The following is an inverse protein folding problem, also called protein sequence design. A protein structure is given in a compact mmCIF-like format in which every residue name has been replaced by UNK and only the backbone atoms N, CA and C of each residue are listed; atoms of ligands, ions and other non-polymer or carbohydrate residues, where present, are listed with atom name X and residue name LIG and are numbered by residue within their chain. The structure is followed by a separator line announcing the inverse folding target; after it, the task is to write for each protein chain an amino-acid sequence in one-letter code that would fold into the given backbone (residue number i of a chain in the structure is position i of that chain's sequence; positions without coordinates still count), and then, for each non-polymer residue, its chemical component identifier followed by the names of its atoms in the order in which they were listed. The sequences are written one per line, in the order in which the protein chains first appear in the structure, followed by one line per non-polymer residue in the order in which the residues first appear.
data_IF_329658405571
#
_entry.id   IF_329658405571
#
_cell.length_a   1.000
_cell.length_b   1.000
_cell.length_c   1.000
_cell.angle_alpha   90.00
_cell.angle_beta   90.00
_cell.angle_gamma   90.00
#
_symmetry.space_group_name_H-M   'P 1'
#
loop_
_entity.id
_entity.type
_entity.pdbx_description
1 polymer ?
#
# COMPACT_ATOMS: atom_id res chain seq x y z
N UNK A 1 -19.39 -46.10 -17.77
CA UNK A 1 -18.20 -45.38 -16.66
C UNK A 1 -17.96 -45.83 -15.28
N UNK A 2 -16.73 -46.58 -14.80
CA UNK A 2 -16.79 -46.72 -13.44
C UNK A 2 -16.98 -45.76 -12.62
N UNK A 3 -15.58 -46.21 -12.03
CA UNK A 3 -14.54 -45.50 -11.37
C UNK A 3 -13.66 -44.03 -12.13
N UNK A 4 -12.79 -43.03 -11.47
CA UNK A 4 -12.30 -42.40 -12.45
C UNK A 4 -11.35 -43.14 -12.75
N UNK A 5 -10.51 -43.26 -14.15
CA UNK A 5 -9.90 -43.61 -14.60
C UNK A 5 -8.31 -43.39 -13.77
N UNK A 6 -8.57 -41.97 -14.08
CA UNK A 6 -6.82 -41.65 -13.45
C UNK A 6 -7.18 -40.70 -12.67
N UNK A 7 -6.40 -40.81 -11.22
CA UNK A 7 -6.76 -40.10 -10.29
C UNK A 7 -5.86 -38.34 -10.47
N UNK A 8 -6.31 -37.08 -10.13
CA UNK A 8 -5.68 -36.26 -9.74
C UNK A 8 -5.93 -34.93 -8.65
N UNK A 9 -5.07 -34.08 -8.14
CA UNK A 9 -5.83 -33.78 -7.08
C UNK A 9 -6.42 -32.80 -7.48
N UNK A 10 -7.28 -32.53 -6.15
CA UNK A 10 -8.66 -31.69 -6.18
C UNK A 10 -8.51 -30.23 -6.67
N UNK A 11 -9.11 -29.59 -7.43
CA UNK A 11 -8.60 -28.48 -8.15
C UNK A 11 -9.39 -27.60 -6.92
N UNK A 12 -8.55 -26.67 -6.21
CA UNK A 12 -8.75 -25.44 -5.64
C UNK A 12 -9.23 -26.12 -4.11
N UNK A 13 -8.74 -25.28 -2.98
CA UNK A 13 -9.40 -25.56 -1.39
C UNK A 13 -10.62 -25.33 -0.71
N UNK A 14 -11.16 -26.18 -0.20
CA UNK A 14 -12.53 -26.12 -0.11
C UNK A 14 -12.49 -25.19 1.62
N UNK A 15 -11.28 -25.23 2.15
CA UNK A 15 -11.17 -24.37 3.35
C UNK A 15 -11.21 -23.02 3.43
N UNK A 16 -11.11 -22.30 2.22
CA UNK A 16 -11.48 -20.93 1.68
C UNK A 16 -13.05 -20.80 1.32
N UNK A 17 -13.90 -22.13 1.09
CA UNK A 17 -15.29 -21.44 1.08
C UNK A 17 -15.78 -20.80 2.27
N UNK A 18 -17.03 -20.15 2.70
CA UNK A 18 -17.69 -19.94 1.15
C UNK A 18 -16.65 -18.74 0.51
N UNK A 19 -16.67 -18.52 -1.34
CA UNK A 19 -15.47 -17.99 -2.12
C UNK A 19 -16.66 -16.23 -2.30
N UNK A 20 -17.06 -15.79 -1.53
CA UNK A 20 -17.74 -14.60 -1.42
C UNK A 20 -17.54 -13.13 -1.05
N UNK A 21 -17.74 -12.14 -1.74
CA UNK A 21 -16.83 -11.07 -1.19
C UNK A 21 -17.29 -10.99 0.21
N UNK A 22 -16.23 -10.30 0.81
CA UNK A 22 -16.32 -9.41 1.83
C UNK A 22 -16.80 -8.68 2.35
N UNK A 23 -17.32 -8.78 3.53
CA UNK A 23 -18.27 -7.64 3.77
C UNK A 23 -17.61 -6.29 4.19
N UNK A 24 -16.73 -6.17 4.84
CA UNK A 24 -15.65 -5.10 5.33
C UNK A 24 -14.30 -5.00 4.50
N UNK A 25 -14.16 -3.94 4.05
CA UNK A 25 -12.86 -3.56 3.88
C UNK A 25 -11.88 -3.87 4.42
N UNK A 26 -12.03 -3.34 5.92
CA UNK A 26 -10.59 -3.71 5.94
C UNK A 26 -10.31 -5.42 7.24
N UNK A 27 -9.08 -5.57 7.25
CA UNK A 27 -9.05 -7.26 7.23
C UNK A 27 -9.94 -7.09 8.82
N UNK A 28 -10.34 -7.48 8.95
CA UNK A 28 -11.04 -8.28 10.62
C UNK A 28 -9.73 -9.26 10.95
N UNK A 29 -9.32 -8.99 12.21
CA UNK A 29 -8.69 -9.85 12.81
C UNK A 29 -9.58 -11.22 13.66
N UNK A 30 -9.96 -12.29 13.26
CA UNK A 30 -10.46 -13.61 14.10
C UNK A 30 -9.90 -14.11 15.54
N UNK A 31 -8.70 -14.04 15.25
CA UNK A 31 -7.77 -14.35 16.86
C UNK A 31 -6.37 -13.36 16.65
N UNK A 32 -6.22 -12.92 17.74
CA UNK A 32 -5.12 -12.43 18.27
C UNK A 32 -3.80 -13.42 19.22
N UNK A 33 -2.43 -13.28 18.82
CA UNK A 33 -1.77 -13.76 19.54
C UNK A 33 -2.26 -14.64 21.39
N UNK A 34 -1.75 -15.28 21.53
CA UNK A 34 -1.67 -15.85 23.12
C UNK A 34 -1.30 -14.99 23.76
N UNK A 35 -1.96 -14.74 25.13
CA UNK A 35 -1.69 -14.02 26.05
C UNK A 35 -0.31 -14.08 26.85
N UNK A 36 0.65 -13.58 27.28
CA UNK A 36 1.68 -13.94 28.40
C UNK A 36 2.30 -12.51 28.86
N UNK A 37 1.50 -13.08 30.26
CA UNK A 37 1.72 -12.08 31.35
C UNK A 37 3.12 -11.58 31.57
N UNK A 38 3.92 -12.52 31.66
CA UNK A 38 5.32 -11.92 31.88
C UNK A 38 6.15 -10.93 31.48
N UNK A 39 5.59 -10.87 30.01
CA UNK A 39 5.79 -9.87 28.90
C UNK A 39 5.25 -8.45 29.46
N UNK A 40 6.36 -7.60 29.21
CA UNK A 40 5.54 -6.14 29.09
C UNK A 40 3.96 -5.72 28.26
N UNK A 41 3.54 -4.94 28.60
CA UNK A 41 2.06 -4.43 28.18
C UNK A 41 2.29 -4.34 26.66
N UNK A 42 1.81 -4.47 25.49
CA UNK A 42 2.37 -4.20 24.19
C UNK A 42 0.99 -4.58 23.07
N UNK A 43 1.13 -3.95 22.07
CA UNK A 43 -0.38 -3.93 21.12
C UNK A 43 0.45 -5.25 20.34
N UNK A 44 -0.63 -5.71 19.53
CA UNK A 44 -0.87 -6.85 18.92
C UNK A 44 -1.06 -6.96 17.00
N UNK A 45 -1.59 -5.76 16.88
CA UNK A 45 -2.25 -5.53 15.48
C UNK A 45 -2.12 -4.01 14.96
N UNK A 46 -2.14 -3.81 14.57
CA UNK A 46 -1.70 -2.34 13.25
C UNK A 46 -2.48 -1.86 12.23
N UNK A 47 -2.65 -1.03 11.56
CA UNK A 47 -3.51 -0.70 10.34
C UNK A 47 -2.06 0.16 9.32
N UNK A 48 -2.14 -0.52 8.20
CA UNK A 48 -1.28 0.04 7.26
C UNK A 48 -2.22 -0.13 5.71
N UNK A 49 -1.80 1.03 4.69
CA UNK A 49 -2.20 1.10 3.62
C UNK A 49 -1.23 0.51 2.62
N UNK A 50 -1.10 -0.32 1.90
CA UNK A 50 -0.60 -0.40 0.68
C UNK A 50 -0.07 0.19 -0.27
N UNK A 51 0.78 1.20 -0.72
CA UNK A 51 1.55 1.69 -1.12
C UNK A 51 1.93 1.23 -2.82
N UNK A 52 2.73 0.49 -2.57
CA UNK A 52 3.21 -0.40 -3.93
C UNK A 52 4.51 -1.59 -3.61
N UNK A 53 5.20 -2.56 -4.66
CA UNK A 53 6.39 -3.11 -4.41
C UNK A 53 7.07 -2.81 -4.98
N UNK A 54 8.54 -3.06 -4.81
CA UNK A 54 10.04 -2.93 -5.08
C UNK A 54 10.47 -4.20 -5.31
N UNK A 55 11.82 -4.26 -5.58
CA UNK A 55 12.52 -5.34 -5.09
C UNK A 55 14.04 -4.76 -4.23
N UNK A 56 14.64 -5.56 -3.71
CA UNK A 56 15.85 -5.41 -3.11
C UNK A 56 16.91 -6.08 -3.45
N UNK A 57 17.98 -6.38 -3.08
CA UNK A 57 19.35 -6.87 -3.36
C UNK A 57 20.18 -7.16 -2.05
N UNK A 58 20.08 -8.41 -1.54
CA UNK A 58 20.96 -8.64 0.24
C UNK A 58 21.74 -9.50 -0.28
N UNK A 59 23.15 -9.60 0.06
CA UNK A 59 23.36 -11.24 0.65
C UNK A 59 22.26 -12.23 1.47
N UNK A 60 22.16 -13.00 0.88
CA UNK A 60 21.60 -14.49 1.50
C UNK A 60 22.87 -14.75 2.76
N UNK A 61 22.34 -15.01 4.04
CA UNK A 61 22.86 -15.88 5.18
C UNK A 61 22.25 -17.18 5.42
N UNK A 62 22.61 -17.99 4.49
CA UNK A 62 21.75 -19.71 4.24
C UNK A 62 23.24 -20.52 4.47
N UNK A 63 23.42 -20.79 5.93
CA UNK A 63 24.33 -22.32 5.73
C UNK A 63 23.20 -23.66 5.05
N UNK A 64 24.68 -24.02 4.06
CA UNK A 64 23.61 -25.54 3.43
C UNK A 64 23.09 -25.03 2.34
N UNK A 65 22.63 -23.59 1.99
CA UNK A 65 22.51 -23.03 0.59
C UNK A 65 23.21 -22.61 -0.39
N UNK A 66 23.47 -23.23 -1.78
CA UNK A 66 24.23 -23.05 -2.75
C UNK A 66 24.35 -21.18 -3.13
N UNK A 67 22.88 -20.42 -2.50
CA UNK A 67 23.04 -19.19 -2.63
C UNK A 67 23.63 -18.30 -1.46
N UNK A 68 24.23 -19.31 -0.35
CA UNK A 68 25.15 -18.77 0.92
C UNK A 68 26.16 -17.31 0.60
N UNK A 69 26.22 -16.45 0.98
CA UNK A 69 26.83 -15.12 0.95
C UNK A 69 26.77 -14.72 -0.92
N UNK A 70 25.60 -14.98 -0.92
CA UNK A 70 25.45 -14.39 -2.17
C UNK A 70 24.03 -13.46 -2.34
N UNK A 71 24.35 -12.37 -3.76
CA UNK A 71 23.60 -11.60 -3.35
C UNK A 71 21.92 -12.07 -4.04
N UNK A 72 20.89 -11.74 -3.73
CA UNK A 72 19.50 -12.23 -3.87
C UNK A 72 18.89 -11.36 -4.22
N UNK A 73 18.13 -11.27 -5.63
CA UNK A 73 16.97 -10.02 -5.46
C UNK A 73 15.55 -10.40 -4.82
N UNK A 74 14.68 -10.00 -3.61
CA UNK A 74 14.20 -10.30 -3.14
C UNK A 74 12.55 -9.18 -3.35
N UNK A 75 11.23 -9.15 -4.36
CA UNK A 75 10.55 -8.23 -4.05
C UNK A 75 9.91 -8.12 -2.71
N UNK A 76 9.54 -7.10 -2.20
CA UNK A 76 9.21 -6.47 -1.03
C UNK A 76 8.07 -5.31 -1.66
N UNK A 77 6.85 -5.45 -0.30
CA UNK A 77 6.09 -4.89 -0.37
C UNK A 77 6.16 -3.60 0.04
N UNK A 78 5.84 -2.63 0.17
CA UNK A 78 5.91 -1.03 1.25
C UNK A 78 4.24 -0.80 1.80
N UNK A 79 4.35 -0.82 2.53
CA UNK A 79 3.04 -0.55 3.43
C UNK A 79 2.86 0.76 4.23
N UNK A 80 2.26 1.81 3.74
CA UNK A 80 2.48 2.98 4.72
C UNK A 80 1.61 2.94 5.88
N UNK A 81 2.30 3.18 7.05
CA UNK A 81 1.33 2.87 8.51
C UNK A 81 1.76 4.50 9.06
N UNK A 82 0.72 4.95 8.57
CA UNK A 82 0.58 6.51 9.55
C UNK A 82 -0.10 6.27 10.98
N UNK A 83 0.29 7.24 11.90
CA UNK A 83 0.33 7.02 13.34
C UNK A 83 -1.22 6.87 13.66
N UNK A 84 -1.37 5.90 14.54
CA UNK A 84 -2.64 5.64 14.47
C UNK A 84 -2.99 6.15 15.98
N UNK A 85 -4.37 6.70 16.40
CA UNK A 85 -4.53 7.40 17.42
C UNK A 85 -6.12 6.22 18.82
N UNK A 86 -5.18 6.60 19.82
CA UNK A 86 -6.00 5.31 20.67
C UNK A 86 -7.13 6.60 21.17
N UNK A 87 -8.74 5.53 21.11
CA UNK A 87 -9.84 6.51 21.45
C UNK A 87 -10.33 6.07 22.85
N UNK A 88 -10.30 4.84 22.93
CA UNK A 88 -10.91 4.02 24.06
C UNK A 88 -10.20 2.27 24.13
N UNK A 89 -11.27 2.24 24.86
CA UNK A 89 -11.02 0.24 25.10
C UNK A 89 -11.92 -0.33 25.48
N UNK A 90 -12.31 -1.67 24.90
CA UNK A 90 -13.33 -2.57 25.78
C UNK A 90 -12.91 -3.58 26.77
N UNK A 91 -13.57 -4.43 27.61
CA UNK A 91 -13.26 -5.35 28.15
C UNK A 91 -14.24 -6.60 27.98
N UNK A 92 -13.44 -7.59 27.65
CA UNK A 92 -14.13 -8.44 27.26
C UNK A 92 -14.26 -9.35 28.83
N UNK A 93 -15.56 -10.07 28.84
CA UNK A 93 -15.74 -11.08 29.96
C UNK A 93 -15.75 -12.58 29.53
N UNK A 94 -15.15 -13.62 30.66
CA UNK A 94 -15.04 -14.50 29.69
C UNK A 94 -16.50 -15.35 29.97
N UNK A 95 -17.37 -16.13 28.99
CA UNK A 95 -18.72 -16.97 29.60
C UNK A 95 -18.66 -17.92 29.14
N UNK A 96 -19.50 -19.07 29.24
CA UNK A 96 -19.94 -20.35 29.01
C UNK A 96 -19.71 -20.63 27.45
N UNK A 97 -20.49 -19.73 26.80
CA UNK A 97 -20.68 -19.16 24.98
C UNK A 97 -19.02 -18.52 24.54
N UNK A 98 -18.65 -18.11 25.20
CA UNK A 98 -16.95 -17.22 24.72
C UNK A 98 -16.98 -15.76 25.24
N UNK A 99 -16.26 -14.98 24.57
CA UNK A 99 -15.63 -13.88 24.85
C UNK A 99 -17.22 -12.70 25.13
N UNK A 100 -17.35 -12.16 25.79
CA UNK A 100 -18.44 -11.12 25.60
C UNK A 100 -18.37 -9.73 26.26
N UNK A 101 -18.09 -8.71 25.08
CA UNK A 101 -17.72 -7.44 25.59
C UNK A 101 -19.20 -6.88 26.76
N UNK A 102 -18.52 -6.34 27.91
CA UNK A 102 -18.62 -6.40 29.12
C UNK A 102 -19.04 -4.50 28.81
N UNK A 103 -18.09 -3.79 28.68
CA UNK A 103 -18.15 -2.16 29.18
C UNK A 103 -17.14 -1.92 28.06
N UNK A 104 -17.31 -0.56 27.25
CA UNK A 104 -16.28 0.35 26.38
C UNK A 104 -16.33 1.62 27.38
N UNK A 105 -14.96 2.08 27.38
CA UNK A 105 -14.48 3.60 28.08
C UNK A 105 -14.08 4.46 27.06
N UNK A 106 -14.35 5.17 26.31
CA UNK A 106 -13.81 5.95 25.28
C UNK A 106 -13.06 7.09 25.69
N UNK A 107 -12.04 8.03 25.28
CA UNK A 107 -11.59 8.75 25.81
C UNK A 107 -12.41 10.18 25.11
N UNK A 108 -11.73 11.34 25.84
CA UNK A 108 -12.80 12.75 25.92
C UNK A 108 -12.86 13.55 24.44
N UNK A 109 -11.70 13.82 24.19
CA UNK A 109 -11.40 14.12 22.85
C UNK A 109 -11.28 13.46 22.14
N UNK A 110 -12.06 13.14 20.94
CA UNK A 110 -12.56 12.34 19.39
C UNK A 110 -12.42 12.86 18.29
N UNK A 111 -11.50 12.78 17.74
CA UNK A 111 -11.41 13.22 16.36
C UNK A 111 -12.53 12.94 15.34
N UNK A 112 -12.43 14.08 14.48
CA UNK A 112 -13.68 14.20 13.11
C UNK A 112 -12.92 13.05 12.17
N UNK A 113 -12.45 12.33 11.97
CA UNK A 113 -11.73 11.38 11.63
C UNK A 113 -12.81 10.38 11.47
N UNK A 114 -12.45 9.99 13.07
CA UNK A 114 -13.35 8.64 14.03
C UNK A 114 -14.51 9.17 13.78
N UNK A 115 -14.84 10.07 14.03
CA UNK A 115 -16.45 9.91 14.69
C UNK A 115 -17.34 10.00 13.17
N UNK A 116 -16.79 10.27 11.85
CA UNK A 116 -17.01 10.05 10.70
C UNK A 116 -17.28 8.90 10.55
N UNK A 117 -16.96 7.75 11.41
CA UNK A 117 -17.46 6.44 11.67
C UNK A 117 -18.93 5.89 11.91
N UNK A 118 -19.45 7.23 12.20
CA UNK A 118 -20.45 6.81 12.84
C UNK A 118 -21.71 7.37 12.00
N UNK A 119 -21.25 8.24 10.76
CA UNK A 119 -22.46 8.82 9.74
C UNK A 119 -21.87 7.86 8.83
N UNK A 120 -22.90 7.65 8.02
CA UNK A 120 -23.00 7.52 6.63
C UNK A 120 -22.60 8.78 5.53
N UNK A 121 -23.45 9.43 5.69
CA UNK A 121 -23.41 10.88 5.04
C UNK A 121 -23.08 11.89 6.06
N UNK A 122 -21.95 12.48 6.39
CA UNK A 122 -20.99 13.41 7.01
C UNK A 122 -21.58 15.07 7.04
N UNK A 123 -22.06 15.35 5.52
CA UNK A 123 -21.79 16.48 5.38
C UNK A 123 -22.78 16.48 5.42
N UNK A 124 -24.72 16.11 5.33
CA UNK A 124 -25.93 16.08 5.60
C UNK A 124 -26.24 16.45 7.19
N UNK A 125 -25.05 15.94 7.93
CA UNK A 125 -25.37 15.56 9.22
C UNK A 125 -24.97 17.50 9.98
N UNK A 126 -25.79 18.23 9.56
CA UNK A 126 -25.32 19.52 10.63
C UNK A 126 -24.66 19.48 12.03
N UNK A 127 -25.25 19.10 13.24
CA UNK A 127 -24.95 19.20 14.21
C UNK A 127 -23.92 17.98 14.73
N UNK A 128 -23.84 17.44 14.15
CA UNK A 128 -22.76 16.04 14.37
C UNK A 128 -22.30 15.67 15.41
N UNK A 129 -23.65 15.01 16.37
CA UNK A 129 -23.69 14.94 17.90
C UNK A 129 -22.93 13.42 18.07
N UNK A 130 -22.25 12.90 17.44
CA UNK A 130 -21.86 11.80 17.89
C UNK A 130 -20.53 12.10 18.93
N UNK A 131 -21.06 11.37 20.04
CA UNK A 131 -19.95 11.73 20.94
C UNK A 131 -19.92 12.91 22.18
N UNK A 132 -21.26 13.59 21.77
CA UNK A 132 -21.12 14.71 22.29
C UNK A 132 -21.61 14.81 23.76
N UNK A 133 -22.81 14.02 24.45
CA UNK A 133 -23.30 13.69 25.14
C UNK A 133 -21.61 12.70 26.25
N UNK A 134 -21.17 12.00 25.02
CA UNK A 134 -20.08 11.14 25.89
C UNK A 134 -19.01 12.19 26.56
N UNK A 135 -18.61 13.23 25.96
CA UNK A 135 -17.75 14.22 26.47
C UNK A 135 -17.80 14.73 27.63
N UNK A 136 -19.14 15.51 27.47
CA UNK A 136 -19.88 16.25 28.33
C UNK A 136 -19.69 15.07 29.98
N UNK A 137 -19.77 13.97 29.90
CA UNK A 137 -19.46 12.65 31.12
C UNK A 137 -18.33 13.43 31.99
N UNK A 138 -17.36 13.80 31.43
CA UNK A 138 -16.09 14.24 31.87
C UNK A 138 -15.83 15.43 32.49
N UNK A 139 -16.67 16.83 31.75
CA UNK A 139 -16.85 17.42 32.29
C UNK A 139 -17.93 17.55 33.74
N UNK A 140 -18.75 16.79 33.92
CA UNK A 140 -19.62 16.78 35.05
C UNK A 140 -19.08 15.57 35.92
N UNK A 141 -17.70 14.89 36.04
CA UNK A 141 -16.98 14.75 36.83
C UNK A 141 -16.99 13.03 36.44
N UNK A 142 -15.44 12.46 36.80
CA UNK A 142 -14.23 11.43 36.28
C UNK A 142 -14.98 10.49 36.65
N UNK A 143 -16.19 10.10 37.85
CA UNK A 143 -16.39 9.62 38.92
C UNK A 143 -17.03 8.04 37.82
N UNK A 144 -18.26 8.15 37.31
CA UNK A 144 -18.34 7.64 36.49
C UNK A 144 -17.54 6.80 35.66
N UNK A 145 -16.49 6.95 35.14
CA UNK A 145 -15.88 6.53 33.80
C UNK A 145 -14.82 5.80 34.38
N UNK A 146 -14.19 6.07 36.02
CA UNK A 146 -13.15 5.23 37.21
C UNK A 146 -13.99 4.01 37.66
N UNK A 147 -15.08 4.35 37.84
CA UNK A 147 -16.29 3.16 38.25
C UNK A 147 -16.28 2.12 37.13
N UNK A 148 -16.22 2.55 35.65
CA UNK A 148 -15.84 1.75 34.44
C UNK A 148 -14.99 0.97 34.38
N UNK A 149 -13.77 1.72 34.55
CA UNK A 149 -12.19 1.38 34.62
C UNK A 149 -12.33 0.24 35.12
N UNK A 150 -12.66 0.53 36.90
CA UNK A 150 -12.91 -0.87 38.19
C UNK A 150 -13.78 -1.64 37.60
N UNK A 151 -14.54 -1.39 37.24
CA UNK A 151 -15.64 -3.10 36.96
C UNK A 151 -15.04 -3.70 35.61
N UNK A 152 -14.32 -3.28 34.77
CA UNK A 152 -13.63 -4.07 33.70
C UNK A 152 -12.19 -4.64 34.73
N UNK A 153 -12.15 -3.77 35.17
CA UNK A 153 -10.64 -4.62 35.94
C UNK A 153 -10.64 -5.78 36.90
N UNK A 154 -12.02 -5.59 37.07
CA UNK A 154 -12.62 -6.86 38.24
C UNK A 154 -13.86 -7.98 37.49
N UNK A 155 -13.80 -7.87 35.94
CA UNK A 155 -14.87 -8.93 35.88
C UNK A 155 -14.30 -8.99 34.30
N UNK A 156 -13.17 -8.29 33.47
CA UNK A 156 -13.06 -8.97 32.29
C UNK A 156 -11.79 -9.90 32.48
N UNK A 157 -11.50 -10.82 31.77
CA UNK A 157 -9.85 -11.48 31.49
C UNK A 157 -9.34 -10.50 29.95
N UNK A 158 -9.92 -9.98 29.24
CA UNK A 158 -9.26 -9.52 27.88
C UNK A 158 -9.46 -7.93 28.11
N UNK A 159 -8.64 -7.34 27.42
CA UNK A 159 -8.91 -5.91 26.91
C UNK A 159 -8.35 -5.77 25.98
N UNK A 160 -8.96 -4.72 25.19
CA UNK A 160 -9.05 -4.48 23.72
C UNK A 160 -9.06 -2.78 23.75
N UNK A 161 -8.25 -2.31 23.31
CA UNK A 161 -7.93 -0.88 22.70
C UNK A 161 -8.61 -0.68 21.65
N UNK A 162 -9.40 0.23 21.35
CA UNK A 162 -10.09 1.06 20.24
C UNK A 162 -9.01 1.85 19.78
N UNK A 163 -8.20 1.35 18.42
CA UNK A 163 -8.21 2.72 18.21
C UNK A 163 -8.10 2.82 16.38
N UNK A 164 -8.08 3.86 15.66
CA UNK A 164 -8.08 4.25 14.64
C UNK A 164 -6.52 4.89 13.93
N UNK A 165 -7.13 5.07 12.25
CA UNK A 165 -5.54 5.26 11.47
C UNK A 165 -5.87 6.53 11.30
N UNK A 166 -5.12 7.25 10.77
CA UNK A 166 -5.45 8.73 10.24
C UNK A 166 -4.85 8.93 9.06
N UNK A 167 -6.00 8.50 7.87
CA UNK A 167 -6.16 8.14 6.21
C UNK A 167 -5.89 9.84 5.83
N UNK A 168 -6.08 11.10 6.68
CA UNK A 168 -6.01 12.18 6.14
C UNK A 168 -4.46 12.61 5.91
N UNK A 169 -3.65 12.38 6.47
CA UNK A 169 -2.04 11.99 6.92
C UNK A 169 -1.53 11.57 5.29
N UNK A 170 -2.30 10.48 4.81
CA UNK A 170 -2.17 9.49 3.86
C UNK A 170 -2.75 10.22 2.31
N UNK A 171 -2.37 11.17 1.15
CA UNK A 171 -3.01 12.32 0.72
C UNK A 171 -3.38 10.95 -0.60
N UNK A 172 -3.07 9.81 -0.79
CA UNK A 172 -2.84 8.99 -1.95
C UNK A 172 -4.53 8.33 -2.05
N UNK A 173 -5.14 8.18 -0.69
CA UNK A 173 -6.50 7.82 -0.41
C UNK A 173 -7.59 8.48 -0.29
N UNK A 174 -7.74 10.36 -0.61
CA UNK A 174 -8.34 11.13 -0.61
C UNK A 174 -9.57 10.73 0.31
N UNK A 175 -9.65 9.87 1.36
CA UNK A 175 -10.51 9.57 2.03
C UNK A 175 -10.41 10.59 4.15
N UNK A 176 -11.24 10.83 3.90
CA UNK A 176 -11.49 11.25 5.69
C UNK A 176 -11.43 10.88 6.51
N UNK A 177 -12.43 9.48 6.22
CA UNK A 177 -13.11 8.39 7.26
C UNK A 177 -12.19 7.66 7.64
N UNK A 178 -11.90 7.60 9.16
CA UNK A 178 -10.79 6.80 9.85
C UNK A 178 -11.09 5.00 9.58
N UNK A 179 -9.87 4.30 9.57
CA UNK A 179 -10.57 2.67 9.64
C UNK A 179 -9.63 2.54 11.48
N UNK A 180 -10.92 2.05 12.36
CA UNK A 180 -11.02 1.83 13.24
C UNK A 180 -10.53 -0.03 13.52
N UNK A 181 -10.08 -0.73 14.32
CA UNK A 181 -10.24 -1.93 15.20
C UNK A 181 -9.73 -2.19 16.23
N UNK A 182 -10.34 -2.84 17.31
CA UNK A 182 -9.86 -3.30 18.25
C UNK A 182 -8.47 -3.93 18.41
N UNK A 183 -7.47 -3.80 18.96
CA UNK A 183 -6.46 -4.36 19.06
C UNK A 183 -6.12 -4.90 20.58
N UNK A 184 -6.30 -6.18 21.04
CA UNK A 184 -5.35 -6.82 21.96
C UNK A 184 -4.11 -6.33 22.54
N UNK A 185 -4.70 -6.31 23.96
CA UNK A 185 -3.12 -5.73 24.91
C UNK A 185 -2.95 -7.13 25.45
N UNK A 186 -1.86 -7.51 25.27
CA UNK A 186 -1.20 -8.66 25.50
C UNK A 186 0.11 -8.25 26.69
N UNK A 187 0.36 -9.35 27.38
CA UNK A 187 1.59 -8.71 28.47
C UNK A 187 0.95 -8.43 29.95
N UNK A 188 1.76 -8.59 30.83
CA UNK A 188 1.14 -8.07 32.24
C UNK A 188 0.37 -8.23 33.03
N UNK A 189 -0.65 -7.88 33.99
CA UNK A 189 -1.52 -7.61 34.58
C UNK A 189 -2.46 -6.86 33.92
N UNK A 190 -3.77 -7.48 34.29
CA UNK A 190 -5.47 -6.92 33.67
C UNK A 190 -5.32 -5.37 34.17
N UNK A 191 -4.50 -5.30 35.44
CA UNK A 191 -4.42 -3.94 36.00
C UNK A 191 -3.30 -3.18 34.91
N UNK A 192 -2.20 -3.87 34.77
CA UNK A 192 -1.26 -2.67 34.10
C UNK A 192 -2.06 -2.65 32.81
N UNK A 193 -2.21 -3.46 32.31
CA UNK A 193 -3.01 -3.68 30.95
C UNK A 193 -4.09 -1.95 30.43
N UNK A 194 -4.99 -2.25 31.68
CA UNK A 194 -5.99 -0.93 31.81
C UNK A 194 -5.04 0.47 31.94
N UNK A 195 -4.45 0.42 32.93
CA UNK A 195 -3.59 1.72 33.05
C UNK A 195 -2.68 2.23 31.80
N UNK A 196 -2.02 0.82 30.94
CA UNK A 196 -1.26 0.69 29.81
C UNK A 196 -2.37 2.09 28.79
N UNK A 197 -3.40 1.55 28.90
CA UNK A 197 -4.92 1.68 27.56
C UNK A 197 -5.32 3.68 28.05
N UNK A 198 -5.29 3.63 29.23
CA UNK A 198 -6.20 4.57 29.84
C UNK A 198 -5.15 5.71 29.38
N UNK A 199 -3.96 5.76 30.03
CA UNK A 199 -2.55 6.40 29.39
C UNK A 199 -2.43 7.00 27.79
N UNK A 200 -2.43 5.90 27.26
CA UNK A 200 -2.55 5.79 25.96
C UNK A 200 -4.12 6.88 24.96
N UNK A 201 -4.55 7.21 25.79
CA UNK A 201 -5.70 7.94 25.44
C UNK A 201 -5.68 8.92 24.54
N UNK A 202 -5.78 9.22 23.26
CA UNK A 202 -5.77 10.59 22.33
C UNK A 202 -4.23 10.72 22.20
N UNK A 203 -3.17 9.97 22.67
CA UNK A 203 -2.33 9.61 21.80
C UNK A 203 -2.04 9.05 20.81
N UNK A 204 -0.90 8.86 19.77
CA UNK A 204 -0.35 8.61 19.08
C UNK A 204 0.31 7.12 18.99
N UNK A 205 0.36 6.41 18.30
CA UNK A 205 1.23 5.57 18.49
C UNK A 205 1.71 4.80 16.98
N UNK A 206 3.05 4.73 17.10
CA UNK A 206 4.17 4.60 15.51
C UNK A 206 4.19 3.00 15.46
N UNK A 207 4.37 2.46 14.20
CA UNK A 207 4.31 1.31 13.82
C UNK A 207 5.71 0.54 14.60
N UNK A 208 6.50 1.58 15.07
CA UNK A 208 7.99 0.70 15.45
C UNK A 208 7.78 0.76 17.04
N UNK A 209 6.65 1.00 17.71
CA UNK A 209 6.40 0.73 19.37
C UNK A 209 5.47 -0.58 19.31
N UNK A 210 5.55 -0.95 17.43
CA UNK A 210 4.44 -2.23 17.91
C UNK A 210 4.79 -3.62 16.95
N UNK A 211 5.83 -3.04 16.20
CA UNK A 211 6.72 -4.41 15.56
C UNK A 211 8.19 -3.60 15.72
N UNK A 212 9.14 -4.89 15.87
CA UNK A 212 10.39 -4.63 15.50
C UNK A 212 10.92 -5.07 14.01
N UNK A 213 11.85 -4.45 13.44
CA UNK A 213 12.80 -5.01 12.12
C UNK A 213 12.89 -6.57 12.47
N UNK A 214 13.18 -7.01 11.25
CA UNK A 214 13.14 -8.78 11.26
C UNK A 214 12.35 -9.50 11.72
N UNK A 215 11.15 -9.16 12.58
CA UNK A 215 10.35 -9.88 13.24
C UNK A 215 9.15 -10.44 11.90
N UNK A 216 8.69 -11.71 12.20
CA UNK A 216 7.57 -12.39 11.26
C UNK A 216 6.36 -11.58 11.63
N UNK A 217 5.27 -11.19 10.62
CA UNK A 217 4.03 -10.94 10.98
C UNK A 217 3.25 -11.67 10.27
N UNK A 218 1.76 -11.11 10.29
CA UNK A 218 0.68 -11.79 10.05
C UNK A 218 0.01 -11.01 9.17
N UNK A 219 -0.37 -10.50 7.72
CA UNK A 219 -1.02 -10.00 6.89
C UNK A 219 -2.48 -9.90 6.89
N UNK A 220 -3.10 -9.50 7.55
CA UNK A 220 -4.88 -10.13 7.17
C UNK A 220 -5.21 -8.61 6.37
N UNK A 221 -5.50 -9.14 5.01
CA UNK A 221 -6.25 -7.91 4.02
C UNK A 221 -7.32 -8.21 3.06
N UNK A 222 -8.03 -7.66 2.00
CA UNK A 222 -9.58 -8.22 1.62
C UNK A 222 -8.43 -7.59 0.03
N UNK A 223 -8.08 -9.56 -0.52
CA UNK A 223 -7.60 -9.63 -2.14
C UNK A 223 -8.47 -8.86 -3.14
N UNK A 224 -7.42 -8.45 -3.73
CA UNK A 224 -8.02 -7.82 -5.38
C UNK A 224 -9.38 -8.14 -5.78
N UNK A 225 -10.31 -7.14 -6.11
CA UNK A 225 -11.80 -7.87 -6.73
C UNK A 225 -11.45 -8.24 -8.03
N UNK A 226 -12.30 -9.53 -8.67
CA UNK A 226 -11.78 -10.06 -10.51
C UNK A 226 -13.19 -10.11 -10.52
N UNK A 227 -14.33 -9.59 -9.94
CA UNK A 227 -16.00 -9.70 -10.40
C UNK A 227 -16.14 -11.43 -11.01
N UNK A 228 -17.63 -11.68 -11.14
CA UNK A 228 -17.56 -12.86 -11.87
C UNK A 228 -16.64 -13.50 -12.98
N UNK A 229 -16.19 -14.77 -12.12
CA UNK A 229 -15.15 -15.98 -13.11
C UNK A 229 -15.70 -17.10 -13.47
N UNK A 230 -15.29 -17.24 -14.52
CA UNK A 230 -15.62 -19.22 -15.16
C UNK A 230 -14.93 -19.96 -14.20
N UNK A 231 -15.14 -21.13 -14.12
CA UNK A 231 -14.75 -21.73 -13.50
C UNK A 231 -12.89 -22.53 -13.62
N UNK A 232 -12.81 -21.97 -15.00
CA UNK A 232 -11.18 -21.76 -15.70
C UNK A 232 -10.18 -20.97 -14.50
N UNK A 233 -10.90 -19.95 -14.62
CA UNK A 233 -10.06 -18.62 -13.98
C UNK A 233 -10.40 -18.80 -12.51
N UNK A 234 -11.18 -19.16 -12.19
CA UNK A 234 -11.65 -18.99 -10.47
C UNK A 234 -11.34 -20.42 -9.82
N UNK A 235 -11.23 -21.93 -10.59
CA UNK A 235 -11.03 -22.63 -9.65
C UNK A 235 -9.63 -23.67 -10.34
N UNK A 236 -8.85 -23.19 -11.42
CA UNK A 236 -7.71 -23.72 -12.27
C UNK A 236 -7.96 -25.03 -13.16
N UNK A 237 -9.75 -25.41 -13.24
CA UNK A 237 -9.95 -26.24 -13.70
C UNK A 237 -9.37 -26.67 -15.27
N UNK A 238 -8.88 -27.96 -15.87
CA UNK A 238 -8.27 -28.11 -17.01
C UNK A 238 -9.70 -27.17 -18.00
N UNK A 239 -8.92 -26.79 -19.38
CA UNK A 239 -9.80 -26.30 -20.03
C UNK A 239 -10.61 -27.96 -20.93
N UNK A 240 -11.58 -27.78 -21.34
CA UNK A 240 -11.82 -28.87 -22.48
C UNK A 240 -11.55 -29.10 -23.66
N UNK A 241 -11.40 -29.84 -24.57
CA UNK A 241 -10.63 -29.78 -25.91
C UNK A 241 -11.23 -28.72 -26.88
N UNK A 242 -10.45 -28.52 -28.09
CA UNK A 242 -11.26 -27.24 -28.85
C UNK A 242 -12.61 -27.62 -29.56
N UNK A 243 -12.58 -29.09 -30.24
CA UNK A 243 -13.59 -29.69 -30.51
C UNK A 243 -15.08 -30.31 -29.97
N UNK A 244 -15.03 -29.26 -28.32
CA UNK A 244 -15.89 -29.49 -27.74
C UNK A 244 -17.48 -28.65 -28.14
N UNK A 245 -18.56 -28.90 -28.61
CA UNK A 245 -20.08 -28.17 -28.53
C UNK A 245 -20.44 -27.61 -27.34
N UNK A 246 -20.86 -26.44 -27.06
CA UNK A 246 -21.24 -25.82 -26.12
C UNK A 246 -20.30 -25.05 -25.46
N UNK A 247 -19.24 -24.59 -25.86
CA UNK A 247 -17.58 -24.15 -24.97
C UNK A 247 -17.23 -25.02 -24.50
N UNK A 248 -15.66 -24.67 -23.93
CA UNK A 248 -14.46 -25.42 -23.74
C UNK A 248 -13.99 -24.98 -22.40
N UNK A 249 -14.92 -23.59 -21.74
CA UNK A 249 -14.26 -23.44 -20.56
C UNK A 249 -15.62 -23.41 -19.40
N UNK A 250 -15.77 -24.75 -19.53
CA UNK A 250 -16.69 -25.64 -18.31
C UNK A 250 -16.02 -26.81 -17.20
N UNK A 251 -16.49 -27.15 -16.93
CA UNK A 251 -16.61 -28.93 -15.93
C UNK A 251 -17.65 -29.23 -16.79
N UNK A 252 -16.83 -30.11 -17.71
CA UNK A 252 -17.71 -31.33 -18.19
C UNK A 252 -18.65 -31.96 -17.24
N UNK A 253 -18.46 -33.12 -16.19
CA UNK A 253 -19.14 -33.43 -15.43
C UNK A 253 -19.59 -32.84 -14.07
N UNK A 254 -20.54 -32.30 -13.63
CA UNK A 254 -20.92 -31.65 -12.26
C UNK A 254 -21.41 -32.38 -11.05
N UNK A 255 -21.43 -33.47 -11.36
CA UNK A 255 -21.98 -35.16 -10.42
C UNK A 255 -22.48 -36.29 -11.24
N UNK A 256 -22.55 -37.38 -10.39
CA UNK A 256 -22.63 -38.63 -10.54
C UNK A 256 -24.75 -38.22 -11.03
N UNK A 257 -25.65 -39.20 -11.24
CA UNK A 257 -26.77 -39.63 -10.83
C UNK A 257 -26.99 -39.31 -9.65
N UNK A 258 -26.74 -40.33 -8.96
CA UNK A 258 -26.89 -40.47 -7.45
C UNK A 258 -25.69 -39.99 -6.52
N UNK A 259 -25.26 -39.20 -5.94
CA UNK A 259 -26.62 -38.33 -5.38
C UNK A 259 -27.38 -37.46 -6.38
N UNK A 260 -28.67 -37.16 -6.21
CA UNK A 260 -29.30 -36.42 -7.38
C UNK A 260 -29.47 -34.89 -6.97
N UNK A 261 -28.15 -33.90 -6.27
CA UNK A 261 -27.82 -32.94 -6.18
C UNK A 261 -26.23 -32.46 -6.85
N UNK A 262 -26.26 -31.66 -7.37
CA UNK A 262 -25.07 -31.07 -7.12
C UNK A 262 -24.25 -30.78 -5.95
N UNK A 263 -23.09 -31.38 -5.74
CA UNK A 263 -22.45 -31.32 -4.57
C UNK A 263 -21.63 -29.82 -4.44
N UNK A 264 -21.51 -29.22 -2.82
CA UNK A 264 -21.30 -28.39 -2.56
C UNK A 264 -19.29 -28.24 -3.22
N UNK A 265 -18.93 -28.88 -3.19
CA UNK A 265 -17.55 -29.04 -3.78
C UNK A 265 -17.10 -29.12 -4.95
N UNK A 266 -18.35 -29.04 -5.72
CA UNK A 266 -17.92 -29.17 -7.47
C UNK A 266 -17.57 -27.85 -7.88
N UNK A 267 -16.79 -27.58 -8.40
CA UNK A 267 -16.22 -25.72 -8.97
C UNK A 267 -17.26 -25.06 -9.64
N UNK A 268 -17.61 -24.37 -9.46
CA UNK A 268 -19.05 -23.62 -10.23
C UNK A 268 -18.45 -22.21 -10.45
N UNK A 269 -18.38 -21.62 -11.26
CA UNK A 269 -18.45 -20.19 -11.70
C UNK A 269 -19.32 -19.46 -10.56
N UNK A 270 -18.28 -18.11 -10.49
CA UNK A 270 -18.90 -16.64 -9.85
C UNK A 270 -17.91 -16.21 -9.28
N UNK A 271 -18.48 -15.32 -8.01
CA UNK A 271 -17.07 -14.53 -7.41
C UNK A 271 -15.75 -14.61 -7.22
N UNK A 272 -14.55 -13.77 -7.95
CA UNK A 272 -13.37 -14.25 -7.98
C UNK A 272 -12.28 -12.90 -7.46
N UNK A 273 -11.78 -13.25 -6.14
CA UNK A 273 -11.40 -12.37 -5.27
C UNK A 273 -12.16 -11.18 -4.55
N UNK A 274 -11.56 -10.01 -4.04
CA UNK A 274 -12.56 -9.35 -2.64
C UNK A 274 -12.62 -10.41 -1.56
N UNK A 275 -11.64 -10.99 -1.27
CA UNK A 275 -12.04 -12.27 -0.49
C UNK A 275 -11.20 -11.55 0.91
N UNK A 276 -11.65 -11.94 2.20
CA UNK A 276 -10.83 -12.02 3.42
C UNK A 276 -9.79 -12.85 3.58
N UNK A 277 -8.81 -12.66 3.77
CA UNK A 277 -6.92 -13.52 3.82
C UNK A 277 -6.22 -13.12 4.69
N UNK A 278 -5.95 -13.94 5.00
CA UNK A 278 -4.18 -13.87 6.12
C UNK A 278 -2.87 -14.32 5.70
N UNK A 279 -2.30 -13.87 5.01
CA UNK A 279 -0.66 -14.11 4.50
C UNK A 279 0.02 -14.13 6.30
N UNK A 280 0.13 -15.48 6.54
CA UNK A 280 0.99 -15.50 7.85
C UNK A 280 2.61 -15.65 7.63
N UNK A 281 3.70 -15.13 8.46
CA UNK A 281 4.86 -15.65 7.95
C UNK A 281 5.18 -14.78 7.32
N UNK A 282 5.08 -13.35 7.42
CA UNK A 282 5.98 -12.42 6.66
C UNK A 282 6.97 -11.84 7.17
N UNK A 283 7.91 -11.52 6.66
CA UNK A 283 9.32 -10.90 7.36
C UNK A 283 9.19 -9.87 7.11
N UNK A 284 9.33 -8.45 8.02
CA UNK A 284 9.81 -6.95 8.30
C UNK A 284 11.30 -6.97 7.52
N UNK A 285 11.33 -6.39 6.51
CA UNK A 285 12.79 -6.12 6.32
C UNK A 285 13.05 -4.70 6.90
N UNK A 286 12.34 -3.69 6.54
CA UNK A 286 12.96 -2.26 7.64
C UNK A 286 11.93 -1.49 8.10
N UNK A 287 11.46 -0.58 8.74
CA UNK A 287 10.84 0.21 9.07
C UNK A 287 11.37 1.80 9.35
N UNK A 288 10.87 2.20 8.05
CA UNK A 288 11.56 3.35 7.55
C UNK A 288 10.67 4.50 8.17
N UNK A 289 11.34 5.84 8.72
CA UNK A 289 10.56 6.79 9.55
C UNK A 289 9.87 7.62 8.74
N UNK A 290 8.93 8.39 9.21
CA UNK A 290 8.27 9.65 8.61
C UNK A 290 9.07 10.67 7.97
N UNK A 291 8.69 11.13 6.96
CA UNK A 291 9.41 12.25 5.90
C UNK A 291 8.79 13.86 6.94
N UNK A 292 10.02 14.39 7.35
CA UNK A 292 9.45 15.41 8.01
C UNK A 292 9.03 16.57 6.82
N UNK A 293 7.31 17.28 7.40
CA UNK A 293 7.12 17.99 6.79
C UNK A 293 7.54 19.38 6.05
N UNK A 294 8.44 19.97 7.14
CA UNK A 294 9.77 20.74 7.07
C UNK A 294 11.06 20.41 7.44
N UNK A 295 11.55 20.68 6.42
CA UNK A 295 13.32 20.03 6.07
C UNK A 295 13.92 19.27 5.21
N UNK A 296 15.13 19.05 5.76
CA UNK A 296 15.80 17.86 4.43
C UNK A 296 15.16 16.48 4.83
N UNK A 297 14.83 15.51 3.31
CA UNK A 297 14.91 14.36 3.04
C UNK A 297 15.01 13.57 3.56
N UNK A 298 14.93 12.57 4.87
CA UNK A 298 15.47 11.53 5.87
C UNK A 298 15.57 10.49 4.48
N UNK A 299 16.34 10.09 4.51
CA UNK A 299 17.24 8.63 3.43
C UNK A 299 16.62 7.62 3.83
N UNK A 300 15.04 7.17 3.82
CA UNK A 300 14.38 5.95 3.94
C UNK A 300 14.74 4.97 3.43
N UNK A 301 15.66 4.73 1.98
CA UNK A 301 14.97 3.78 0.83
C UNK A 301 17.25 4.13 0.89
N UNK A 302 17.98 4.50 1.65
CA UNK A 302 19.24 4.66 1.48
C UNK A 302 19.56 3.26 2.31
N UNK A 303 20.67 2.48 1.96
CA UNK A 303 21.23 1.25 2.63
C UNK A 303 22.55 1.83 3.20
N UNK A 304 23.50 0.78 3.89
CA UNK A 304 24.91 1.17 4.42
C UNK A 304 25.78 1.23 3.30
N UNK A 305 25.62 0.81 2.12
CA UNK A 305 26.58 0.46 1.26
C UNK A 305 25.96 1.82 0.00
N UNK A 306 24.83 2.15 0.11
CA UNK A 306 24.79 3.24 -0.94
C UNK A 306 25.29 4.52 -0.81
N UNK A 307 26.15 5.07 -1.29
CA UNK A 307 26.61 6.30 -1.33
C UNK A 307 25.59 7.80 -1.42
N UNK A 308 24.42 7.25 -2.34
CA UNK A 308 23.47 8.54 -2.14
C UNK A 308 22.49 8.04 -1.31
N UNK A 309 22.24 9.18 -0.87
CA UNK A 309 20.90 9.22 0.15
C UNK A 309 19.53 9.71 -0.72
N UNK A 310 18.64 8.43 -0.40
CA UNK A 310 17.69 8.21 -1.38
C UNK A 310 16.63 7.95 -0.15
N UNK A 311 15.24 8.30 -0.50
CA UNK A 311 14.08 7.85 0.01
C UNK A 311 13.34 6.80 -0.38
N UNK A 312 12.47 5.88 0.01
CA UNK A 312 11.93 4.58 -0.63
C UNK A 312 10.56 4.86 -2.04
N UNK A 313 10.79 6.10 -2.16
CA UNK A 313 9.44 6.23 -3.48
C UNK A 313 10.29 6.48 -4.14
N UNK A 314 10.09 6.09 -5.58
CA UNK A 314 10.41 5.17 -6.70
C UNK A 314 10.39 7.18 -7.76
N UNK A 315 11.25 7.47 -8.78
CA UNK A 315 10.44 8.66 -9.21
C UNK A 315 9.08 8.89 -9.80
N UNK A 316 8.53 9.75 -9.69
CA UNK A 316 7.21 10.10 -10.20
C UNK A 316 6.73 9.25 -8.90
N UNK A 317 6.62 8.49 -8.18
CA UNK A 317 6.15 7.94 -7.25
C UNK A 317 5.86 6.84 -7.42
N UNK A 318 5.03 5.69 -5.92
CA UNK A 318 3.89 4.46 -6.76
C UNK A 318 3.14 4.57 -7.48
N UNK A 319 3.00 3.95 -8.41
CA UNK A 319 1.65 3.39 -9.46
C UNK A 319 0.76 3.92 -8.39
N UNK A 320 -0.59 4.83 -9.03
CA UNK A 320 -1.50 4.65 -8.11
C UNK A 320 -1.49 5.16 -6.80
N UNK A 321 -0.79 5.16 -6.21
CA UNK A 321 -0.44 5.84 -4.55
C UNK A 321 0.19 7.32 -4.81
N UNK A 322 1.72 7.37 -5.05
CA UNK A 322 2.11 8.38 -5.13
C UNK A 322 3.42 8.63 -4.31
N UNK A 323 3.64 9.41 -3.14
CA UNK A 323 4.61 9.82 -2.84
C UNK A 323 4.51 8.86 -1.23
N UNK A 324 5.30 7.77 -0.73
CA UNK A 324 5.27 7.91 0.90
C UNK A 324 6.01 9.00 2.15
N UNK A 325 5.21 8.96 2.79
CA UNK A 325 5.68 10.32 3.47
C UNK A 325 5.52 10.31 4.95
N UNK A 326 4.58 9.34 5.42
CA UNK A 326 4.18 8.74 6.58
C UNK A 326 5.74 7.72 6.84
N UNK A 327 5.69 7.06 8.23
CA UNK A 327 6.24 5.71 8.37
C UNK A 327 5.62 4.66 7.40
N UNK A 328 6.46 3.80 6.93
CA UNK A 328 6.11 2.87 6.28
C UNK A 328 6.85 1.20 7.02
N UNK A 329 6.65 0.27 6.48
CA UNK A 329 7.07 -1.19 6.74
C UNK A 329 7.52 -1.82 5.55
N UNK A 330 8.57 -2.55 5.30
CA UNK A 330 8.70 -2.79 4.02
C UNK A 330 8.72 -4.53 4.66
N UNK A 331 8.02 -4.91 3.73
CA UNK A 331 7.21 -6.69 4.11
C UNK A 331 7.84 -7.40 2.69
N UNK A 332 8.50 -8.59 3.28
CA UNK A 332 9.20 -9.53 2.13
C UNK A 332 7.83 -10.02 1.14
N UNK A 333 8.22 -10.13 0.17
CA UNK A 333 7.08 -10.44 -1.21
C UNK A 333 5.78 -9.81 -1.18
N UNK A 334 4.62 -10.50 -1.83
CA UNK A 334 3.65 -9.95 -2.39
C UNK A 334 2.73 -9.71 -0.95
N UNK A 335 1.62 -8.70 -0.76
CA UNK A 335 0.59 -8.54 0.22
C UNK A 335 -0.72 -8.94 -0.64
N UNK A 336 -1.87 -9.14 0.13
CA UNK A 336 -3.22 -9.54 -0.33
C UNK A 336 -3.58 -7.81 -0.45
N UNK A 337 -4.50 -7.79 -1.92
CA UNK A 337 -5.07 -6.09 -2.29
C UNK A 337 -4.06 -5.64 -3.15
N UNK A 338 -5.27 -4.09 -3.98
CA UNK A 338 -4.81 -3.62 -4.88
C UNK A 338 -3.59 -2.56 -4.20
N UNK A 339 -2.88 -1.59 -4.73
CA UNK A 339 -2.44 -0.22 -4.17
C UNK A 339 -3.36 0.68 -3.64
N UNK A 340 -3.23 1.31 -2.15
CA UNK A 340 -4.31 2.44 -1.67
C UNK A 340 -5.40 1.25 -0.69
N UNK A 341 -5.06 -0.20 -0.83
CA UNK A 341 -5.72 -1.37 -0.09
C UNK A 341 -5.43 -0.53 1.67
N UNK A 342 -6.19 -0.48 2.46
CA UNK A 342 -6.30 -0.56 3.94
C UNK A 342 -5.63 -2.49 4.11
N UNK A 343 -4.40 -2.52 5.20
CA UNK A 343 -4.25 -3.79 5.43
C UNK A 343 -4.06 -3.70 7.46
N UNK A 344 -4.60 -5.03 7.85
CA UNK A 344 -4.69 -5.06 9.34
C UNK A 344 -3.23 -6.07 9.22
N UNK A 345 -1.76 -5.45 10.09
CA UNK A 345 -0.70 -6.38 10.27
C UNK A 345 -1.19 -6.75 11.89
N UNK A 346 -0.63 -7.79 12.11
CA UNK A 346 -1.00 -8.69 13.31
C UNK A 346 0.94 -9.39 13.68
N UNK A 347 0.87 -9.14 14.70
CA UNK A 347 1.86 -10.28 15.22
C UNK A 347 1.43 -11.72 15.27
N UNK A 348 2.47 -12.24 14.78
CA UNK A 348 2.51 -13.43 14.16
C UNK A 348 1.86 -14.54 15.35
N UNK A 349 0.49 -15.50 15.13
CA UNK A 349 -0.01 -16.06 16.18
C UNK A 349 0.78 -17.19 16.84
N UNK A 350 1.81 -17.75 15.89
CA UNK A 350 2.54 -18.39 16.23
C UNK A 350 4.25 -18.23 15.74
N UNK A 351 4.92 -17.58 17.41
CA UNK A 351 6.13 -17.53 17.11
C UNK A 351 7.18 -18.77 16.19
N UNK A 352 7.44 -18.33 15.37
CA UNK A 352 8.65 -18.28 13.96
C UNK A 352 9.57 -18.70 14.36
N UNK A 353 10.52 -20.06 14.58
CA UNK A 353 11.53 -19.76 15.59
C UNK A 353 12.18 -21.31 14.19
N UNK A 354 11.96 -21.28 12.81
CA UNK A 354 12.31 -21.22 11.75
C UNK A 354 13.61 -20.65 11.52
N UNK A 355 15.02 -20.49 11.31
CA UNK A 355 16.04 -20.46 10.66
C UNK A 355 15.81 -18.65 9.53
N UNK A 356 15.30 -19.19 8.76
CA UNK A 356 14.54 -18.01 7.95
C UNK A 356 13.52 -16.65 8.70
N UNK A 357 13.12 -17.13 9.78
CA UNK A 357 12.11 -16.62 10.56
C UNK A 357 13.48 -15.70 11.22
N UNK A 358 14.30 -16.22 11.98
CA UNK A 358 15.25 -15.64 13.18
C UNK A 358 16.19 -15.43 12.41
N UNK A 359 16.74 -15.49 11.24
CA UNK A 359 18.03 -14.24 10.39
C UNK A 359 17.78 -12.80 10.08
N UNK A 360 18.82 -12.18 10.36
CA UNK A 360 18.92 -10.48 10.84
C UNK A 360 19.34 -10.54 9.11
N UNK A 361 18.46 -9.23 8.84
CA UNK A 361 18.62 -9.07 7.44
C UNK A 361 19.21 -7.91 7.03
N UNK A 362 20.20 -8.62 6.53
CA UNK A 362 20.92 -6.15 6.11
C UNK A 362 21.17 -6.48 4.71
N UNK A 363 20.90 -5.11 4.24
CA UNK A 363 20.16 -4.71 2.69
C UNK A 363 21.43 -4.01 2.00
N UNK A 364 22.05 -4.77 0.78
CA UNK A 364 22.99 -4.16 0.27
C UNK A 364 22.44 -2.71 -0.83
N UNK A 365 21.18 -2.73 -1.17
CA UNK A 365 20.52 -1.88 -1.99
C UNK A 365 18.87 -2.18 -2.26
N UNK A 366 18.20 -1.24 -1.97
CA UNK A 366 17.03 -0.98 -2.30
C UNK A 366 16.55 -0.10 -3.95
N UNK A 367 16.21 -1.09 -4.39
CA UNK A 367 15.62 -0.44 -6.00
C UNK A 367 14.62 0.51 -6.24
N UNK A 368 14.71 1.34 -6.86
CA UNK A 368 13.59 2.84 -6.70
C UNK A 368 13.62 3.24 -8.24
N UNK A 369 13.31 1.88 -9.47
CA UNK A 369 13.18 2.62 -10.69
C UNK A 369 11.87 3.57 -10.66
N UNK A 370 11.56 3.94 -11.96
CA UNK A 370 10.77 4.49 -12.48
C UNK A 370 9.51 3.49 -13.23
N UNK A 371 8.17 3.55 -13.36
CA UNK A 371 7.53 2.93 -14.30
C UNK A 371 7.54 2.51 -15.47
N UNK A 372 7.83 3.63 -16.12
CA UNK A 372 8.09 3.44 -17.58
C UNK A 372 9.54 3.15 -18.48
N UNK A 373 10.75 3.58 -17.58
CA UNK A 373 11.95 3.62 -18.11
C UNK A 373 13.20 2.91 -17.42
N UNK A 374 13.51 1.57 -18.02
CA UNK A 374 14.47 0.51 -17.93
C UNK A 374 15.82 1.77 -17.72
N UNK A 375 16.49 2.00 -16.39
CA UNK A 375 18.01 2.94 -16.39
C UNK A 375 18.11 3.37 -15.21
N UNK A 376 17.37 4.15 -15.09
CA UNK A 376 17.57 5.24 -13.51
C UNK A 376 16.83 4.84 -12.22
N UNK A 377 17.91 5.43 -11.30
CA UNK A 377 17.64 4.26 -9.43
C UNK A 377 17.28 6.01 -8.88
N UNK A 378 18.12 7.06 -9.45
CA UNK A 378 17.73 8.26 -8.74
C UNK A 378 17.89 9.58 -9.19
N UNK A 379 17.01 10.61 -9.18
CA UNK A 379 17.03 11.95 -9.25
C UNK A 379 18.66 12.32 -10.23
N UNK A 380 19.44 12.57 -9.64
CA UNK A 380 20.56 13.04 -9.59
C UNK A 380 21.16 12.41 -11.30
N UNK A 381 21.53 10.82 -10.96
CA UNK A 381 22.57 10.20 -12.13
C UNK A 381 21.54 10.34 -13.56
N UNK A 382 20.01 10.72 -13.44
CA UNK A 382 19.45 10.90 -14.62
C UNK A 382 19.28 12.01 -14.71
N UNK A 383 19.73 13.38 -14.25
CA UNK A 383 20.13 14.44 -14.87
C UNK A 383 21.60 14.86 -15.61
N UNK A 384 22.82 13.72 -14.80
CA UNK A 384 24.07 13.91 -15.44
C UNK A 384 23.77 13.14 -16.89
N UNK A 385 23.31 12.06 -16.56
CA UNK A 385 23.71 11.44 -17.92
C UNK A 385 21.84 12.03 -18.93
N UNK A 386 21.52 12.60 -18.48
CA UNK A 386 20.47 13.55 -19.51
C UNK A 386 21.65 14.62 -20.06
N UNK A 387 22.00 15.29 -18.94
CA UNK A 387 22.71 16.17 -19.59
C UNK A 387 23.61 15.76 -20.27
N UNK A 388 24.62 14.39 -20.11
CA UNK A 388 25.70 14.21 -21.17
C UNK A 388 24.58 13.91 -22.45
N UNK A 389 23.87 12.87 -22.44
CA UNK A 389 22.78 13.31 -23.77
C UNK A 389 22.10 13.77 -24.66
N UNK A 390 21.86 15.47 -23.56
CA UNK A 390 21.51 16.69 -24.24
C UNK A 390 22.97 17.16 -25.05
N UNK A 391 23.90 17.00 -24.59
CA UNK A 391 25.53 17.61 -24.74
C UNK A 391 25.46 16.47 -26.08
N UNK A 392 25.31 15.43 -25.96
CA UNK A 392 25.42 15.17 -26.81
C UNK A 392 24.86 14.95 -28.40
N UNK A 393 22.93 15.79 -28.25
CA UNK A 393 22.33 16.06 -28.96
C UNK A 393 22.73 17.32 -29.64
N UNK A 394 23.02 18.10 -28.58
CA UNK A 394 24.07 19.79 -29.07
C UNK A 394 25.08 19.39 -30.01
N UNK A 395 26.11 18.27 -29.57
CA UNK A 395 26.81 18.69 -30.08
C UNK A 395 26.93 17.62 -31.67
N UNK A 396 25.70 16.37 -31.80
CA UNK A 396 25.01 16.69 -32.89
C UNK A 396 24.46 17.39 -34.04
N UNK A 397 23.92 18.38 -33.15
CA UNK A 397 23.31 19.54 -33.69
C UNK A 397 24.37 20.47 -34.58
N UNK A 398 25.21 20.79 -33.19
CA UNK A 398 26.24 21.79 -34.15
C UNK A 398 27.30 21.04 -35.13
N UNK A 399 27.92 19.76 -34.73
CA UNK A 399 28.04 19.08 -36.26
C UNK A 399 27.90 18.97 -37.33
N UNK A 400 25.81 18.88 -37.30
CA UNK A 400 25.40 18.75 -38.39
C UNK A 400 24.88 20.43 -38.81
N UNK A 401 25.17 21.49 -37.90
CA UNK A 401 25.44 22.49 -38.99
C UNK A 401 26.45 23.26 -39.21
N UNK A 402 27.44 22.78 -38.57
CA UNK A 402 29.27 22.40 -39.22
C UNK A 402 29.19 22.11 -40.50
N UNK A 403 28.84 21.10 -40.28
CA UNK A 403 28.92 20.37 -42.17
C UNK A 403 27.67 20.97 -43.12
N UNK A 404 26.93 21.47 -43.23
CA UNK A 404 26.11 22.48 -43.50
C UNK A 404 26.72 23.71 -43.95
N UNK A 405 27.48 24.58 -43.04
CA UNK A 405 28.15 25.64 -43.25
C UNK A 405 29.27 25.79 -44.19
N UNK A 406 30.34 24.22 -44.08
CA UNK A 406 31.21 23.91 -44.59
C UNK A 406 30.46 23.52 -46.17
N UNK A 407 29.27 23.43 -46.83
CA UNK A 407 29.35 23.06 -47.82
C UNK A 407 28.58 23.92 -48.86
N UNK A 408 28.20 25.45 -48.17
CA UNK A 408 27.74 26.53 -48.51
C UNK A 408 28.42 27.61 -49.37
N UNK A 409 29.41 27.43 -49.72
CA UNK A 409 30.38 28.09 -51.00
C UNK A 409 30.74 27.95 -52.03
N UNK A 410 29.60 26.73 -52.63
CA UNK A 410 29.73 26.24 -54.15
C UNK A 410 28.39 25.21 -53.90
N UNK A 411 26.99 26.26 -54.70
CA UNK A 411 26.45 26.13 -55.47
C UNK A 411 25.24 27.03 -55.74
N UNK A 412 25.21 27.64 -56.91
CA UNK A 412 24.10 28.75 -57.30
C UNK A 412 22.81 27.84 -56.86
N UNK A 413 21.64 28.91 -56.96
CA UNK A 413 20.08 28.28 -57.31
C UNK A 413 19.70 26.72 -57.27
N UNK A 414 18.67 27.17 -56.53
CA UNK A 414 17.22 25.40 -56.78
C UNK A 414 16.76 24.94 -55.62
N UNK A 415 15.40 25.35 -54.97
CA UNK A 415 14.49 24.84 -54.12
C UNK A 415 14.82 24.99 -52.77
N UNK A 416 13.88 25.51 -52.28
CA UNK A 416 13.01 26.06 -51.35
C UNK A 416 11.44 24.92 -51.04
N UNK A 417 11.90 23.52 -50.19
CA UNK A 417 10.61 22.68 -50.44
C UNK A 417 11.15 22.21 -49.43
N UNK A 418 11.32 22.08 -47.72
CA UNK A 418 11.80 20.84 -46.74
C UNK A 418 12.56 21.31 -45.27
N UNK A 419 11.45 22.26 -45.58
CA UNK A 419 11.38 23.51 -44.00
C UNK A 419 9.99 23.50 -43.21
N UNK A 420 9.55 22.58 -43.48
CA UNK A 420 7.71 22.71 -42.45
C UNK A 420 7.70 21.36 -41.83
N UNK A 421 7.28 21.64 -40.29
CA UNK A 421 7.37 20.15 -39.96
C UNK A 421 8.51 19.96 -38.77
N UNK A 422 8.58 21.01 -37.95
CA UNK A 422 8.76 21.30 -36.43
C UNK A 422 9.03 22.26 -35.73
N UNK A 423 7.62 22.74 -35.33
CA UNK A 423 7.34 23.21 -34.51
C UNK A 423 5.83 23.54 -34.32
N UNK A 424 5.23 22.96 -33.41
CA UNK A 424 3.86 22.86 -32.86
C UNK A 424 3.87 22.21 -31.72
N UNK A 425 4.00 23.53 -30.56
CA UNK A 425 3.76 23.45 -29.17
C UNK A 425 4.74 24.08 -27.90
N UNK A 426 4.43 25.37 -28.44
CA UNK A 426 4.50 26.24 -27.21
C UNK A 426 3.41 27.46 -27.33
N UNK A 427 3.16 28.13 -26.33
CA UNK A 427 2.31 29.24 -26.25
C UNK A 427 2.75 30.52 -26.66
N UNK A 428 1.91 31.60 -27.15
CA UNK A 428 2.55 32.92 -27.29
C UNK A 428 2.48 34.04 -26.44
N UNK A 429 3.63 34.41 -26.41
CA UNK A 429 3.86 35.52 -26.28
C UNK A 429 5.48 36.23 -25.77
N UNK A 430 6.08 36.04 -26.66
CA UNK A 430 7.13 36.79 -26.65
C UNK A 430 7.48 37.50 -28.51
N UNK A 431 8.27 38.75 -27.75
CA UNK A 431 8.56 39.60 -29.18
C UNK A 431 9.83 39.14 -29.42
N UNK A 432 10.62 38.88 -30.41
CA UNK A 432 11.64 38.70 -30.61
C UNK A 432 12.11 39.89 -31.72
N UNK A 433 13.50 40.22 -31.10
CA UNK A 433 14.01 41.55 -31.63
C UNK A 433 15.54 41.28 -32.28
N UNK A 434 15.81 41.45 -33.39
CA UNK A 434 17.16 40.80 -33.84
C UNK A 434 17.16 41.64 -35.62
N UNK A 435 17.92 42.38 -35.21
CA UNK A 435 18.36 43.30 -36.35
C UNK A 435 17.37 44.32 -37.02
N UNK A 436 17.11 45.20 -36.69
CA UNK A 436 16.02 46.14 -37.26
C UNK A 436 14.70 46.12 -37.35
N UNK A 437 14.30 44.37 -37.24
CA UNK A 437 12.80 44.58 -37.90
C UNK A 437 12.08 43.89 -36.65
N UNK A 438 10.49 44.60 -36.36
CA UNK A 438 9.64 44.13 -35.46
C UNK A 438 9.04 42.89 -36.31
N UNK A 439 8.89 41.69 -36.19
CA UNK A 439 7.47 40.58 -36.16
C UNK A 439 6.57 40.37 -35.28
N UNK A 440 5.93 39.77 -35.93
CA UNK A 440 4.24 39.69 -35.02
C UNK A 440 3.40 38.46 -35.44
N UNK A 441 3.51 37.41 -34.80
CA UNK A 441 2.92 36.14 -35.24
C UNK A 441 1.64 36.00 -34.53
N UNK A 442 0.29 35.48 -35.86
CA UNK A 442 -0.77 35.71 -35.66
C UNK A 442 -1.45 34.61 -36.33
N UNK A 443 -1.91 33.36 -35.85
CA UNK A 443 -2.28 32.41 -36.91
C UNK A 443 -1.58 31.92 -37.27
N UNK A 444 -0.31 31.32 -36.87
CA UNK A 444 0.70 30.83 -38.15
C UNK A 444 1.09 31.44 -39.43
N UNK A 445 0.56 32.74 -39.19
CA UNK A 445 1.65 33.43 -40.69
C UNK A 445 2.63 34.52 -40.15
N UNK A 446 3.56 34.42 -41.04
CA UNK A 446 4.60 35.57 -40.73
C UNK A 446 3.95 36.48 -41.46
N UNK A 447 3.44 38.16 -40.91
CA UNK A 447 3.29 39.43 -41.53
C UNK A 447 4.23 40.43 -41.58
N UNK A 448 5.14 40.46 -42.44
CA UNK A 448 5.73 41.84 -42.80
C UNK A 448 5.08 43.30 -42.87
N UNK A 449 5.43 43.73 -41.88
CA UNK A 449 5.29 45.36 -42.27
C UNK A 449 6.42 46.43 -42.63
N UNK A 450 6.23 47.28 -43.75
CA UNK A 450 7.13 47.80 -44.44
C UNK A 450 6.72 49.22 -44.38
N UNK A 451 7.49 49.84 -43.26
CA UNK A 451 7.11 51.57 -43.03
C UNK A 451 7.55 51.96 -44.04
N UNK A 452 7.28 52.61 -45.60
CA UNK A 452 7.51 53.78 -45.84
C UNK A 452 7.03 55.22 -45.55
N UNK A 453 8.20 56.26 -45.22
CA UNK A 453 8.23 57.54 -45.14
C UNK A 453 9.40 57.79 -45.12
N UNK A 454 9.47 58.69 -46.19
CA UNK A 454 9.22 60.11 -46.56
C UNK A 454 10.19 60.36 -47.97
N UNK A 455 9.27 60.74 -48.96
CA UNK A 455 9.60 62.19 -49.33
C UNK A 455 7.86 62.97 -49.18
#
# INVERSE_FOLDING_TARGET
MSHRKFEAPRHGSLGFLPRKKANRLLGHVKSFPKDDRSKPVHLTAFIGYKAGMTHIVRDLEKLGSKMHKKEIVEAVTIIETPPMVVVGLVGYTETLKGLRAYKTVWAQHLSNEFRRHFYKSWCKSKNKLAFTKYSKKFEEGTIKISNAVEAIKRKCAIIRVIAHSQPAKVAALHQKKAHMLEIQLNGGSIADKLKWAVDMFEKTISIESVFAENEMLDVISVTKGKGFQGVVKRWGVKKLPRKTHKGLRKVACIGAWHPSRVSTTVPRAGQMGFFHRVETNKKIYRIGKAQPTTGPKIPTGATEFDITAKTITPMGGFLNYGVVRNEFIMVKGCVGGPAKRVITLRKSIRPNVTRAGLEKIKFERIVQRAVSINGFETYYPSTQLEIDQLTDKSDQIQKGSDQIIIRQEHASVVNIDRLIIHCINTRPSHWLNTNGSTFIVWKGRLVYREDIRID
#
